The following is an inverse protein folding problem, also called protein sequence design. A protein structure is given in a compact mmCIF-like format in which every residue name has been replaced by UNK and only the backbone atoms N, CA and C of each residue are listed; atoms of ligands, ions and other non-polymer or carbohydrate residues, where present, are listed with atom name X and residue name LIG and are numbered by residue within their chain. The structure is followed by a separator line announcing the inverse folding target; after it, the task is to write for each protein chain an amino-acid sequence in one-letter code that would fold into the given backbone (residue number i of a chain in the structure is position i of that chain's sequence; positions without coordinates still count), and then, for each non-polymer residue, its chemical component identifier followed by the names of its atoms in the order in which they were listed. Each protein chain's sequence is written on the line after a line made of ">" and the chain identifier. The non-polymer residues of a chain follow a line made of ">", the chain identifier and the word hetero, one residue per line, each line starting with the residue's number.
data_IF_580732230746
#
_entry.id   IF_580732230746
#
_cell.length_a   1.000
_cell.length_b   1.000
_cell.length_c   1.000
_cell.angle_alpha   90.00
_cell.angle_beta   90.00
_cell.angle_gamma   90.00
#
_symmetry.space_group_name_H-M   'P 1'
#
loop_
_entity.id
_entity.type
_entity.pdbx_description
1 polymer ?
#
# COMPACT_ATOMS: atom_id res chain seq x y z
N UNK A 1 -11.71 -3.05 24.66
CA UNK A 1 -10.73 -3.98 24.09
C UNK A 1 -10.70 -3.64 22.65
N UNK A 2 -9.31 -2.46 22.23
CA UNK A 2 -9.18 -2.34 20.67
C UNK A 2 -9.55 -3.59 19.75
N UNK A 3 -9.97 -4.00 18.93
CA UNK A 3 -10.11 -5.17 17.83
C UNK A 3 -8.81 -5.35 17.04
N UNK A 4 -8.49 -6.97 17.35
CA UNK A 4 -7.27 -7.28 16.34
C UNK A 4 -6.67 -6.34 15.44
N UNK A 5 -7.80 -6.63 14.19
CA UNK A 5 -7.58 -5.58 13.14
C UNK A 5 -7.29 -4.42 13.32
N UNK A 6 -7.23 -3.44 14.44
CA UNK A 6 -5.97 -1.94 15.28
C UNK A 6 -4.65 -2.16 15.11
N UNK A 7 -3.79 -3.36 15.44
CA UNK A 7 -2.97 -3.94 15.28
C UNK A 7 -2.07 -4.32 14.02
N UNK A 8 -3.43 -4.73 13.33
CA UNK A 8 -2.36 -5.30 11.98
C UNK A 8 -2.95 -3.98 11.06
N UNK A 9 -3.88 -2.96 10.92
CA UNK A 9 -3.65 -1.66 10.04
C UNK A 9 -2.09 -0.74 10.70
N UNK A 10 -2.08 -1.03 11.93
CA UNK A 10 -1.22 0.16 12.59
C UNK A 10 0.23 -0.77 11.99
N UNK A 11 0.46 -1.76 12.08
CA UNK A 11 1.62 -2.80 11.37
C UNK A 11 1.46 -2.64 10.05
N UNK A 12 0.72 -2.97 9.24
CA UNK A 12 0.96 -2.52 7.80
C UNK A 12 1.13 -0.62 7.35
N UNK A 13 0.73 -0.12 8.83
CA UNK A 13 0.79 1.94 8.16
C UNK A 13 2.40 2.06 8.19
N UNK A 14 2.95 1.34 9.26
CA UNK A 14 4.33 1.21 9.36
C UNK A 14 5.19 1.23 7.91
N UNK A 15 4.50 -0.24 7.90
CA UNK A 15 5.44 -0.95 6.37
C UNK A 15 5.05 0.49 5.26
N UNK A 16 4.01 0.58 5.22
CA UNK A 16 3.45 1.55 3.89
C UNK A 16 3.94 3.23 4.09
N UNK A 17 4.48 3.63 5.56
CA UNK A 17 4.72 4.82 5.88
C UNK A 17 6.45 4.98 5.27
N UNK A 18 7.13 3.46 5.64
CA UNK A 18 8.70 3.09 5.07
C UNK A 18 8.79 3.72 3.52
N UNK A 19 7.72 3.51 2.86
CA UNK A 19 8.00 3.11 1.31
C UNK A 19 8.95 2.53 0.36
N UNK A 20 9.50 3.02 -0.52
CA UNK A 20 10.61 2.88 -1.43
C UNK A 20 11.99 2.20 0.22
N UNK A 21 12.15 2.67 1.02
CA UNK A 21 13.67 2.49 1.80
C UNK A 21 13.13 1.12 2.70
N UNK A 22 11.82 1.09 2.78
CA UNK A 22 11.61 0.02 3.29
C UNK A 22 11.67 -0.54 4.85
N UNK A 23 11.13 -1.09 5.61
CA UNK A 23 10.80 -1.30 7.03
C UNK A 23 11.92 -2.64 7.50
N UNK A 24 12.55 -2.16 8.49
CA UNK A 24 13.63 -3.71 9.25
C UNK A 24 12.10 -4.07 9.98
N UNK A 25 11.98 -5.32 9.81
CA UNK A 25 11.02 -6.56 10.75
C UNK A 25 11.30 -5.99 12.20
N UNK A 26 12.23 -5.70 12.79
CA UNK A 26 12.46 -5.60 13.87
C UNK A 26 12.26 -4.41 14.26
N UNK A 27 11.98 -3.36 12.99
CA UNK A 27 12.05 -2.06 14.11
C UNK A 27 9.97 -1.75 13.38
N UNK A 28 9.29 -2.44 13.12
CA UNK A 28 7.84 -2.63 13.05
C UNK A 28 7.49 -2.98 14.23
N UNK A 29 7.65 -4.06 15.09
CA UNK A 29 7.62 -4.65 16.03
C UNK A 29 8.23 -3.70 17.25
N UNK A 30 9.02 -2.89 17.47
CA UNK A 30 8.81 -2.08 18.34
C UNK A 30 8.19 -1.26 18.35
N UNK A 31 8.31 -0.48 16.86
CA UNK A 31 6.85 0.77 16.47
C UNK A 31 6.08 0.66 17.37
N UNK A 32 5.65 -1.30 17.09
CA UNK A 32 4.16 -1.27 17.87
C UNK A 32 4.02 -1.78 19.16
N UNK A 33 4.71 -1.67 19.66
CA UNK A 33 5.05 -2.06 21.23
C UNK A 33 4.27 -3.74 21.45
N UNK A 34 5.05 -4.35 20.62
CA UNK A 34 4.34 -6.02 20.35
C UNK A 34 6.12 -7.13 20.21
N UNK A 35 5.62 -8.35 21.06
CA UNK A 35 6.68 -9.57 20.74
C UNK A 35 7.23 -9.40 19.60
N UNK A 36 8.66 -9.96 19.52
CA UNK A 36 9.00 -10.00 18.26
C UNK A 36 8.47 -11.51 17.66
N UNK A 37 7.69 -12.52 18.36
CA UNK A 37 6.97 -13.29 18.13
C UNK A 37 5.92 -12.83 17.21
N UNK A 38 5.04 -12.11 17.64
CA UNK A 38 3.67 -11.19 17.47
C UNK A 38 4.23 -10.62 16.28
N UNK A 39 5.20 -9.87 16.75
CA UNK A 39 5.55 -9.11 15.03
C UNK A 39 5.96 -9.99 14.30
N UNK A 40 6.72 -10.85 14.41
CA UNK A 40 6.87 -11.83 13.01
C UNK A 40 5.59 -12.82 12.52
N UNK A 41 4.91 -12.99 13.18
CA UNK A 41 3.37 -13.29 12.93
C UNK A 41 2.46 -12.76 11.68
N UNK A 42 2.84 -11.45 12.36
CA UNK A 42 1.96 -10.28 11.35
C UNK A 42 3.17 -10.26 10.14
N UNK A 43 4.23 -10.02 9.85
CA UNK A 43 4.87 -10.19 8.73
C UNK A 43 4.71 -11.25 7.94
N UNK A 44 4.47 -12.35 8.14
CA UNK A 44 4.46 -13.65 7.85
C UNK A 44 2.91 -13.64 7.10
N UNK A 45 1.78 -13.01 8.01
CA UNK A 45 0.75 -13.39 7.65
C UNK A 45 0.67 -11.99 6.15
N UNK A 46 1.72 -10.73 6.21
CA UNK A 46 1.28 -10.01 5.62
C UNK A 46 1.80 -10.54 3.68
N UNK A 47 3.05 -11.32 3.87
CA UNK A 47 3.51 -12.21 3.02
C UNK A 47 2.59 -12.82 2.23
N UNK A 48 1.97 -13.83 2.86
CA UNK A 48 0.97 -14.50 2.32
C UNK A 48 -0.16 -13.91 2.07
N UNK A 49 -0.22 -13.02 1.78
CA UNK A 49 -1.26 -12.00 1.36
C UNK A 49 -0.91 -11.02 0.22
N UNK A 50 0.48 -11.19 -0.12
CA UNK A 50 1.30 -10.13 -1.14
C UNK A 50 0.41 -8.88 -0.81
N UNK A 51 0.60 -8.52 0.28
CA UNK A 51 0.96 -7.22 0.92
C UNK A 51 2.17 -6.60 1.09
N UNK A 52 2.87 -7.58 1.63
CA UNK A 52 4.26 -6.82 1.83
C UNK A 52 5.15 -7.87 1.13
N UNK A 53 6.72 -7.84 0.55
CA UNK A 53 7.97 -8.42 0.07
C UNK A 53 8.83 -7.96 1.33
N UNK A 54 9.01 -9.56 1.86
CA UNK A 54 10.16 -9.54 3.17
C UNK A 54 11.52 -10.16 2.10
N UNK A 55 12.49 -9.15 1.62
CA UNK A 55 14.31 -9.05 1.91
C UNK A 55 14.92 -9.40 2.41
N UNK A 56 15.89 -10.32 2.12
CA UNK A 56 16.84 -10.62 3.40
C UNK A 56 17.84 -9.52 3.51
N UNK A 57 18.32 -9.34 4.46
CA UNK A 57 19.32 -7.93 4.43
C UNK A 57 20.12 -8.46 5.36
N UNK A 58 21.61 -7.96 5.45
CA UNK A 58 22.81 -8.07 6.75
C UNK A 58 22.27 -6.77 7.34
N UNK A 59 21.92 -6.70 8.68
CA UNK A 59 21.87 -5.40 9.17
C UNK A 59 22.62 -5.77 10.82
N UNK A 60 23.67 -4.59 10.96
CA UNK A 60 25.20 -4.88 12.14
C UNK A 60 25.19 -6.80 12.17
N UNK A 61 25.92 -7.27 11.15
CA UNK A 61 26.53 -8.36 11.00
C UNK A 61 25.26 -9.51 11.20
N UNK A 62 24.53 -9.27 11.46
CA UNK A 62 22.97 -9.93 11.71
C UNK A 62 22.12 -10.55 10.15
N UNK A 63 22.07 -11.05 9.82
CA UNK A 63 20.83 -11.28 8.48
C UNK A 63 19.44 -11.18 9.87
N UNK A 64 18.66 -10.76 8.63
CA UNK A 64 16.89 -9.79 8.93
C UNK A 64 16.52 -9.79 7.79
N UNK A 65 15.36 -9.83 8.06
CA UNK A 65 14.24 -9.03 6.79
C UNK A 65 13.59 -7.61 7.11
N UNK A 66 14.03 -7.25 5.65
CA UNK A 66 13.20 -5.89 6.07
C UNK A 66 12.01 -5.41 4.89
N UNK A 67 11.09 -5.45 5.26
CA UNK A 67 10.03 -5.05 4.85
C UNK A 67 9.39 -3.89 3.71
N UNK A 68 8.69 -4.59 2.75
CA UNK A 68 8.49 -3.73 1.32
C UNK A 68 7.10 -3.82 1.20
N UNK A 69 6.53 -2.48 1.16
CA UNK A 69 5.13 -2.45 0.63
C UNK A 69 4.71 -3.01 -0.68
N UNK A 70 4.11 -4.08 -1.07
CA UNK A 70 3.59 -3.96 -2.43
C UNK A 70 2.95 -3.80 -2.90
N UNK A 71 1.30 -3.30 -1.84
CA UNK A 71 0.44 -1.89 -2.53
C UNK A 71 0.76 -0.78 -2.32
N UNK A 72 0.74 0.13 -3.22
CA UNK A 72 0.54 1.14 -2.96
C UNK A 72 -0.39 2.05 -2.24
N UNK A 73 -0.51 2.35 -1.15
CA UNK A 73 -1.70 3.16 -0.63
C UNK A 73 -2.60 4.46 -1.19
N UNK A 74 -4.06 3.90 -1.25
CA UNK A 74 -4.13 5.32 -1.96
C UNK A 74 -4.46 6.55 -0.91
N UNK A 75 -3.87 7.51 -1.26
CA UNK A 75 -4.54 8.67 -0.74
C UNK A 75 -5.23 9.71 -1.00
N UNK A 76 -5.58 10.72 0.09
CA UNK A 76 -6.18 11.54 -0.69
C UNK A 76 -5.10 12.63 -2.02
N UNK A 77 -4.05 12.82 -1.45
CA UNK A 77 -2.95 13.40 -2.37
C UNK A 77 -2.98 12.54 -3.79
N UNK A 78 -2.75 11.08 -4.01
CA UNK A 78 -3.05 10.20 -5.29
C UNK A 78 -4.35 10.35 -5.76
N UNK A 79 -5.06 10.79 -5.28
CA UNK A 79 -6.75 10.92 -6.29
C UNK A 79 -6.90 12.49 -6.35
N UNK A 80 -6.08 13.60 -6.32
CA UNK A 80 -6.44 14.57 -6.22
C UNK A 80 -7.18 15.52 -7.09
N UNK A 81 -6.48 14.96 -8.54
CA UNK A 81 -6.70 15.38 -9.72
C UNK A 81 -7.64 14.38 -10.27
N UNK A 82 -8.17 13.24 -9.88
CA UNK A 82 -8.69 12.63 -10.23
C UNK A 82 -10.03 13.15 -10.93
N UNK A 83 -10.49 12.80 -12.63
CA UNK A 83 -11.72 13.31 -13.01
C UNK A 83 -12.82 12.70 -12.89
N UNK A 84 -13.20 11.17 -12.24
CA UNK A 84 -13.94 10.91 -11.67
C UNK A 84 -14.76 11.49 -10.56
N UNK A 85 -13.97 12.23 -9.34
CA UNK A 85 -14.49 12.61 -8.18
C UNK A 85 -15.55 14.01 -8.56
N UNK A 86 -15.16 14.75 -9.68
CA UNK A 86 -16.29 15.71 -10.08
C UNK A 86 -17.31 15.45 -10.96
N UNK A 87 -17.38 14.09 -11.98
CA UNK A 87 -17.58 13.58 -12.47
C UNK A 87 -19.35 13.90 -12.66
N UNK A 88 -19.73 14.31 -13.22
CA UNK A 88 -21.80 14.75 -13.52
C UNK A 88 -22.35 13.54 -13.55
N UNK A 89 -21.56 12.64 -14.94
CA UNK A 89 -22.07 11.36 -15.30
C UNK A 89 -21.65 9.83 -14.21
N UNK A 90 -21.16 9.85 -13.29
CA UNK A 90 -20.55 8.71 -12.41
C UNK A 90 -21.74 8.36 -11.98
N UNK A 91 -22.62 8.77 -11.97
CA UNK A 91 -23.77 7.72 -11.61
C UNK A 91 -24.33 6.81 -12.47
N UNK A 92 -24.15 7.27 -13.77
CA UNK A 92 -24.71 6.18 -14.87
C UNK A 92 -23.20 5.61 -15.93
N UNK A 93 -22.06 5.97 -15.03
CA UNK A 93 -20.59 5.08 -15.66
C UNK A 93 -20.58 3.94 -14.87
N UNK A 94 -21.08 3.10 -15.79
CA UNK A 94 -20.71 1.25 -15.42
C UNK A 94 -20.03 0.53 -17.29
N UNK A 95 -19.60 -0.63 -16.53
CA UNK A 95 -19.52 -1.89 -18.06
C UNK A 95 -20.48 -1.83 -18.41
N UNK A 96 -19.90 -1.39 -20.10
CA UNK A 96 -21.47 -2.06 -21.05
C UNK A 96 -22.28 -0.74 -21.11
N UNK A 97 -22.64 0.47 -20.26
CA UNK A 97 -23.34 1.61 -20.19
C UNK A 97 -22.69 2.66 -21.40
N UNK A 98 -23.87 3.62 -22.08
CA UNK A 98 -23.39 4.83 -22.58
C UNK A 98 -22.08 5.42 -22.79
N UNK A 99 -22.13 5.51 -20.73
CA UNK A 99 -20.39 6.03 -20.05
C UNK A 99 -20.42 4.97 -19.63
N UNK A 100 -19.07 4.48 -19.78
CA UNK A 100 -18.29 3.63 -19.83
C UNK A 100 -16.44 4.12 -18.98
N UNK A 101 -16.30 3.54 -17.92
CA UNK A 101 -15.17 3.30 -17.43
C UNK A 101 -13.75 3.25 -18.27
N UNK A 102 -14.33 1.85 -18.88
CA UNK A 102 -13.29 1.69 -20.20
C UNK A 102 -12.67 2.41 -21.32
N UNK A 103 -14.07 3.43 -21.91
CA UNK A 103 -13.85 4.09 -22.98
C UNK A 103 -13.84 5.65 -22.98
N UNK A 104 -13.37 6.31 -21.28
CA UNK A 104 -13.80 7.28 -20.76
C UNK A 104 -12.15 8.01 -20.82
N UNK A 105 -12.06 8.75 -21.95
CA UNK A 105 -10.32 9.62 -22.13
C UNK A 105 -10.18 10.24 -21.00
N UNK A 106 -11.08 11.36 -20.43
CA UNK A 106 -10.42 11.84 -19.11
C UNK A 106 -9.51 11.02 -18.16
N UNK A 107 -10.19 9.88 -17.94
CA UNK A 107 -10.27 8.90 -17.27
C UNK A 107 -8.78 7.93 -17.65
N UNK A 108 -8.55 8.08 -18.84
CA UNK A 108 -7.52 7.44 -19.76
C UNK A 108 -6.23 8.46 -19.54
N UNK A 109 -6.54 9.66 -19.83
CA UNK A 109 -5.22 10.53 -19.60
C UNK A 109 -4.17 10.75 -18.31
N UNK A 110 -5.83 10.68 -17.43
CA UNK A 110 -5.55 10.97 -15.99
C UNK A 110 -4.50 9.63 -15.52
N UNK A 111 -4.97 8.79 -15.87
CA UNK A 111 -4.46 7.39 -15.29
C UNK A 111 -3.05 7.77 -15.96
N UNK A 112 -2.52 8.02 -17.61
CA UNK A 112 -1.06 8.03 -18.22
C UNK A 112 -0.51 8.89 -17.40
N UNK A 113 -1.02 9.85 -17.11
CA UNK A 113 -0.07 11.04 -16.08
C UNK A 113 0.21 10.85 -14.94
N UNK A 114 -0.49 9.92 -14.62
CA UNK A 114 0.36 9.41 -12.78
C UNK A 114 1.17 7.86 -13.10
N UNK A 115 1.19 7.34 -14.01
CA UNK A 115 2.62 6.33 -14.48
C UNK A 115 3.61 6.77 -14.66
N UNK A 116 3.62 8.35 -15.18
CA UNK A 116 5.08 9.23 -15.55
C UNK A 116 5.34 9.67 -14.17
N UNK A 117 6.55 8.62 -13.73
CA UNK A 117 7.43 8.89 -12.58
C UNK A 117 8.21 7.44 -12.25
N UNK A 118 9.83 7.35 -11.82
CA UNK A 118 10.53 6.92 -12.48
C UNK A 118 11.13 6.35 -12.44
N UNK A 119 11.36 4.45 -12.54
CA UNK A 119 12.60 4.04 -12.20
C UNK A 119 13.67 4.20 -12.65
N UNK A 120 14.51 5.04 -11.69
CA UNK A 120 15.73 5.16 -11.75
C UNK A 120 16.71 3.85 -11.44
#
# INVERSE_FOLDING_TARGET
>A
MPKKNDLERKALQLVFDAGSEGLLQSDMWKGLGVTSREGSRLALKFEEKDAIERRKVLHNGRWTYKLFSQTKLVTLESIKDCPCIVCEGLDKCFEGGQISPLNCQPLTLWMESNTAEPDA
#
